data_IF_122799363546
#
_entry.id   IF_122799363546
#
_cell.length_a   1.000
_cell.length_b   1.000
_cell.length_c   1.000
_cell.angle_alpha   90.00
_cell.angle_beta   90.00
_cell.angle_gamma   90.00
#
_symmetry.space_group_name_H-M   'P 1'
#
loop_
_entity.id
_entity.type
_entity.pdbx_description
1 polymer ?
#
# COMPACT_ATOMS: atom_id res chain seq x y z
N UNK A 1 4.53 9.33 25.82
CA UNK A 1 4.94 8.22 25.11
C UNK A 1 5.22 7.55 26.64
N UNK A 2 3.95 6.95 27.24
CA UNK A 2 4.16 5.68 28.07
C UNK A 2 3.85 4.63 27.70
N UNK A 3 4.80 3.80 27.74
CA UNK A 3 4.45 2.64 27.01
C UNK A 3 3.83 1.72 27.97
N UNK A 4 2.21 1.52 27.35
CA UNK A 4 1.53 1.05 27.65
C UNK A 4 1.13 -0.54 27.63
N UNK A 5 0.62 -1.17 28.30
CA UNK A 5 0.97 -2.67 28.24
C UNK A 5 -0.16 -3.04 27.23
N UNK A 6 -1.14 -2.11 26.83
CA UNK A 6 -1.96 -2.12 25.88
C UNK A 6 -1.55 -1.94 24.69
N UNK A 7 -0.56 -0.87 24.52
CA UNK A 7 0.05 -0.91 23.05
C UNK A 7 1.31 -2.30 22.92
N UNK A 8 1.77 -2.89 24.01
CA UNK A 8 3.19 -4.04 23.96
C UNK A 8 1.98 -5.40 23.30
N UNK A 9 0.89 -5.79 23.74
CA UNK A 9 0.03 -6.85 23.36
C UNK A 9 -0.86 -6.11 22.32
N UNK A 10 -1.05 -4.80 21.71
CA UNK A 10 -1.50 -4.96 20.56
C UNK A 10 -0.52 -5.30 19.24
N UNK A 11 0.58 -4.53 19.72
CA UNK A 11 1.41 -4.73 18.54
C UNK A 11 2.27 -6.40 18.48
N UNK A 12 2.17 -6.88 19.72
CA UNK A 12 2.53 -8.34 19.56
C UNK A 12 1.30 -9.29 19.12
N UNK A 13 -0.08 -9.48 18.60
CA UNK A 13 -1.18 -9.71 18.65
C UNK A 13 -0.84 -9.15 16.86
N UNK A 14 -1.16 -8.38 16.15
CA UNK A 14 -0.49 -7.83 15.02
C UNK A 14 0.42 -8.49 14.46
N UNK A 15 1.49 -8.48 15.12
CA UNK A 15 2.73 -9.38 14.75
C UNK A 15 2.31 -11.04 14.60
N UNK A 16 2.00 -11.49 15.15
CA UNK A 16 1.31 -12.58 15.58
C UNK A 16 0.36 -13.23 14.46
N UNK A 17 -0.72 -12.18 14.34
CA UNK A 17 -1.73 -12.16 13.32
C UNK A 17 -0.86 -11.70 11.41
N UNK A 18 -0.15 -11.15 11.74
CA UNK A 18 1.03 -10.90 10.51
C UNK A 18 1.35 -12.11 10.05
N UNK A 19 2.03 -13.00 11.11
CA UNK A 19 3.13 -13.88 10.77
C UNK A 19 2.31 -15.20 10.60
N UNK A 20 0.66 -15.41 11.65
CA UNK A 20 -0.15 -16.72 10.60
C UNK A 20 -0.67 -16.47 9.38
N UNK A 21 -1.03 -15.32 9.23
CA UNK A 21 -1.17 -15.32 7.90
C UNK A 21 -0.01 -15.27 6.63
N UNK A 22 0.93 -15.12 6.63
CA UNK A 22 1.96 -15.85 5.77
C UNK A 22 2.32 -17.02 6.01
N UNK A 23 2.10 -17.54 7.37
CA UNK A 23 2.57 -19.25 7.48
C UNK A 23 1.27 -19.89 6.94
N UNK A 24 0.19 -19.21 7.02
CA UNK A 24 -1.38 -20.19 6.34
C UNK A 24 -0.92 -19.81 4.67
N UNK A 25 -0.91 -18.68 3.65
CA UNK A 25 -0.41 -18.83 2.69
C UNK A 25 0.56 -19.78 2.18
N UNK A 26 1.72 -19.59 3.05
CA UNK A 26 2.84 -20.87 2.62
C UNK A 26 2.18 -22.05 2.73
N UNK A 27 1.71 -22.71 3.55
CA UNK A 27 1.21 -23.71 3.79
C UNK A 27 0.06 -23.93 2.32
N UNK A 28 -1.03 -23.32 2.27
CA UNK A 28 -1.70 -23.24 1.36
C UNK A 28 -1.04 -23.56 0.11
N UNK A 29 0.20 -22.55 -0.64
CA UNK A 29 0.80 -22.68 -1.76
C UNK A 29 1.46 -23.89 -1.48
N UNK A 30 2.34 -24.48 -0.61
CA UNK A 30 3.41 -25.57 -0.44
C UNK A 30 2.04 -27.22 -0.23
N UNK A 31 1.03 -26.65 -0.10
CA UNK A 31 -0.26 -28.03 -0.37
C UNK A 31 -0.52 -28.15 -1.75
N UNK A 32 -0.77 -27.20 -2.87
CA UNK A 32 -0.67 -27.44 -3.85
C UNK A 32 0.54 -27.79 -5.26
N UNK A 33 0.39 -29.00 -5.45
CA UNK A 33 1.70 -29.52 -6.31
C UNK A 33 1.75 -29.31 -7.27
N UNK A 34 0.71 -28.43 -7.81
CA UNK A 34 0.77 -27.77 -8.95
C UNK A 34 -0.56 -26.57 -8.90
N UNK A 35 -0.13 -25.38 -9.48
CA UNK A 35 -0.99 -24.36 -9.74
C UNK A 35 -1.69 -24.71 -10.29
N UNK A 36 -3.26 -24.51 -10.49
CA UNK A 36 -3.78 -24.64 -11.26
C UNK A 36 -3.98 -23.17 -12.20
N UNK A 37 -4.33 -23.28 -13.45
CA UNK A 37 -3.69 -21.92 -14.56
C UNK A 37 -4.80 -20.96 -14.11
N UNK A 38 -5.85 -21.21 -13.44
CA UNK A 38 -6.92 -19.95 -12.51
C UNK A 38 -6.53 -19.36 -11.71
N UNK A 39 -5.71 -20.32 -11.17
CA UNK A 39 -4.98 -19.60 -9.41
C UNK A 39 -3.90 -19.13 -9.96
N UNK A 40 -3.22 -19.51 -10.74
CA UNK A 40 -2.03 -18.28 -11.25
C UNK A 40 -2.16 -17.08 -12.04
N UNK A 41 -3.42 -17.24 -12.51
CA UNK A 41 -4.19 -15.87 -13.26
C UNK A 41 -4.98 -14.99 -11.87
N UNK A 42 -5.32 -15.98 -11.39
CA UNK A 42 -5.91 -15.00 -9.67
C UNK A 42 -5.17 -14.37 -9.32
N UNK A 43 -3.56 -14.83 -8.96
CA UNK A 43 -2.52 -14.68 -8.36
C UNK A 43 -1.92 -13.33 -8.86
N UNK A 44 -1.80 -13.62 -9.87
CA UNK A 44 -0.87 -12.54 -11.02
C UNK A 44 -1.96 -10.98 -10.57
N UNK A 45 -3.30 -11.10 -10.63
CA UNK A 45 -4.17 -10.34 -10.40
C UNK A 45 -4.03 -9.45 -9.01
N UNK A 46 -4.02 -10.38 -7.79
CA UNK A 46 -4.29 -9.83 -6.81
C UNK A 46 -3.00 -8.76 -6.16
N UNK A 47 -1.86 -8.42 -6.41
CA UNK A 47 -1.49 -7.14 -6.30
C UNK A 47 -1.76 -6.05 -7.16
N UNK A 48 -2.17 -5.87 -8.43
CA UNK A 48 -2.78 -4.98 -8.66
C UNK A 48 -4.13 -4.46 -8.21
N UNK A 49 -4.78 -5.68 -8.03
CA UNK A 49 -5.88 -5.29 -7.13
C UNK A 49 -5.95 -4.63 -5.60
N UNK A 50 -4.97 -5.32 -4.97
CA UNK A 50 -4.32 -4.67 -3.28
C UNK A 50 -4.01 -3.18 -3.83
N UNK A 51 -2.96 -2.78 -4.56
CA UNK A 51 -2.17 -1.39 -4.47
C UNK A 51 -3.71 -0.73 -5.02
N UNK A 52 -4.57 -0.80 -6.01
CA UNK A 52 -5.60 -0.33 -6.49
C UNK A 52 -6.43 0.37 -4.96
N UNK A 53 -6.68 -0.67 -3.98
CA UNK A 53 -7.65 -0.44 -3.08
C UNK A 53 -6.91 0.39 -2.34
N UNK A 54 -5.70 0.56 -2.33
CA UNK A 54 -4.93 1.28 -1.14
C UNK A 54 -5.03 3.07 -2.00
N UNK A 55 -5.19 2.68 -3.35
CA UNK A 55 -4.62 4.09 -3.65
C UNK A 55 -6.13 5.16 -3.81
N UNK A 56 -7.64 4.58 -4.09
CA UNK A 56 -9.34 4.82 -4.37
C UNK A 56 -9.05 5.66 -3.07
N UNK A 57 -8.96 4.90 -1.79
CA UNK A 57 -9.39 5.88 -0.86
C UNK A 57 -8.42 7.10 -0.79
N UNK A 58 -7.52 6.89 -0.68
CA UNK A 58 -6.23 7.96 -0.87
C UNK A 58 -6.78 9.15 -1.69
N UNK A 59 -7.35 8.87 -2.81
CA UNK A 59 -7.98 10.21 -3.67
C UNK A 59 -9.49 10.50 -3.31
N UNK A 60 -10.35 9.79 -3.37
CA UNK A 60 -11.70 9.88 -2.69
C UNK A 60 -12.06 10.70 -1.73
N UNK A 61 -11.83 9.55 0.07
CA UNK A 61 -11.22 10.29 1.24
C UNK A 61 -9.89 11.65 1.42
N UNK A 62 -9.01 11.11 0.75
CA UNK A 62 -8.25 12.24 1.19
C UNK A 62 -8.31 13.74 1.02
N UNK A 63 -7.32 14.56 1.50
CA UNK A 63 -7.91 16.26 0.85
C UNK A 63 -7.16 16.20 -0.43
N UNK A 64 -7.03 17.75 -0.93
CA UNK A 64 -6.75 17.77 -1.71
C UNK A 64 -5.52 18.23 -2.54
N UNK A 65 -4.36 17.86 -1.52
CA UNK A 65 -3.17 17.56 -1.37
C UNK A 65 -2.81 15.72 -1.75
N UNK A 66 -3.68 15.23 -1.10
CA UNK A 66 -3.06 14.06 -1.90
C UNK A 66 -3.98 13.56 -3.53
N UNK A 67 -5.42 14.14 -3.58
CA UNK A 67 -5.68 13.96 -5.15
C UNK A 67 -4.36 14.75 -6.25
N UNK A 68 -4.01 16.17 -6.05
CA UNK A 68 -2.91 16.49 -6.88
C UNK A 68 -1.52 15.43 -6.72
N UNK A 69 -1.27 15.21 -5.53
CA UNK A 69 -0.11 14.11 -5.68
C UNK A 69 0.01 13.28 -6.69
N UNK A 70 -1.37 12.48 -6.34
CA UNK A 70 -1.71 11.15 -7.33
C UNK A 70 -1.87 11.54 -8.67
N UNK A 71 -2.26 12.48 -9.15
CA UNK A 71 -2.63 12.97 -10.36
C UNK A 71 -1.21 13.35 -10.93
N UNK A 72 -0.60 13.91 -9.87
CA UNK A 72 1.43 14.22 -10.94
C UNK A 72 1.94 12.87 -10.93
N UNK A 73 1.65 12.35 -9.96
CA UNK A 73 2.40 10.31 -9.87
C UNK A 73 1.84 9.94 -11.30
N UNK A 74 0.64 10.25 -11.53
CA UNK A 74 0.30 9.06 -12.39
C UNK A 74 1.04 9.57 -13.69
N UNK A 75 0.78 11.24 -14.00
CA UNK A 75 1.38 11.92 -15.17
C UNK A 75 3.10 11.37 -15.33
N UNK A 76 3.66 11.34 -14.19
CA UNK A 76 5.30 11.53 -14.23
C UNK A 76 5.38 9.93 -14.04
N UNK A 77 4.65 9.22 -13.84
CA UNK A 77 5.11 7.58 -13.59
C UNK A 77 4.69 6.96 -15.13
N UNK A 78 3.82 7.47 -16.08
CA UNK A 78 3.99 7.06 -17.62
C UNK A 78 4.83 7.75 -18.50
N UNK A 79 5.49 8.26 -18.12
CA UNK A 79 6.87 9.30 -19.17
C UNK A 79 8.02 8.81 -18.17
N UNK A 80 8.18 8.58 -17.14
CA UNK A 80 9.86 8.91 -16.40
C UNK A 80 9.64 7.20 -15.71
N UNK A 81 10.85 7.58 -14.80
CA UNK A 81 11.55 6.04 -13.84
C UNK A 81 10.67 6.64 -12.01
N UNK A 82 9.90 5.16 -12.19
CA UNK A 82 9.31 5.06 -10.61
C UNK A 82 9.93 6.33 -9.35
N UNK A 83 11.46 6.47 -9.73
CA UNK A 83 12.37 6.61 -8.92
C UNK A 83 11.48 8.33 -8.54
N UNK A 84 11.43 9.02 -9.92
CA UNK A 84 11.35 10.42 -10.24
C UNK A 84 9.48 10.90 -10.06
N UNK A 85 9.05 9.74 -10.90
CA UNK A 85 7.04 9.66 -9.96
C UNK A 85 7.32 9.91 -8.34
N UNK A 86 7.75 9.33 -7.20
CA UNK A 86 7.76 9.42 -5.92
C UNK A 86 8.51 11.05 -5.21
N UNK A 87 9.76 11.18 -6.01
CA UNK A 87 10.03 12.71 -5.96
C UNK A 87 8.77 13.52 -6.08
N UNK A 88 8.60 13.77 -7.03
CA UNK A 88 7.76 14.76 -8.19
C UNK A 88 6.59 14.97 -6.72
N UNK A 89 5.56 13.46 -6.79
CA UNK A 89 4.52 13.46 -5.87
C UNK A 89 4.91 14.11 -4.07
N UNK A 90 6.41 13.33 -3.95
CA UNK A 90 6.76 13.96 -2.47
C UNK A 90 6.51 15.48 -2.18
N UNK A 91 7.55 16.21 -3.05
CA UNK A 91 7.55 17.80 -3.79
C UNK A 91 6.26 18.17 -3.32
N UNK A 92 5.07 17.71 -4.24
CA UNK A 92 4.20 17.92 -4.39
C UNK A 92 2.93 18.19 -2.66
N UNK A 93 3.04 17.18 -2.01
CA UNK A 93 2.55 16.53 -0.96
C UNK A 93 3.24 17.98 0.18
N UNK A 94 4.48 18.20 -0.19
CA UNK A 94 5.46 18.71 0.64
C UNK A 94 5.19 20.38 0.80
N UNK A 95 5.19 20.52 -0.47
CA UNK A 95 4.54 22.45 -0.98
C UNK A 95 3.27 22.57 -0.50
N UNK A 96 2.46 21.89 -0.76
CA UNK A 96 1.16 22.10 -0.17
C UNK A 96 0.87 22.13 1.17
N UNK A 97 1.82 21.30 2.07
CA UNK A 97 1.54 21.02 3.32
C UNK A 97 2.65 22.68 4.09
N UNK A 98 3.54 22.71 3.55
CA UNK A 98 4.14 23.87 3.70
C UNK A 98 3.46 25.44 3.50
N UNK A 99 2.42 25.59 2.49
CA UNK A 99 1.85 26.60 1.90
C UNK A 99 1.12 27.04 3.09
N UNK A 100 0.78 26.21 3.96
CA UNK A 100 -0.07 26.77 5.13
C UNK A 100 -1.51 26.83 5.62
N UNK A 101 -2.04 26.15 4.71
CA UNK A 101 -3.67 25.47 3.91
C UNK A 101 -4.02 24.44 5.18
N UNK A 102 -3.08 24.59 5.96
CA UNK A 102 -3.74 23.76 7.48
C UNK A 102 -2.76 24.39 8.92
#
# INVERSE_FOLDING_TARGET
>A
MEFDLHMALVILAAAAATFATRIGGYILITRMKSIPPRMEAALNAVPAAVLTTLVAPAFFIGGWESKLALIVALFVGLRFSHTWMLVAAWIIVMTWRHAGWF
#
